data_IF_339313164373
#
_entry.id   IF_339313164373
#
_cell.length_a   1.000
_cell.length_b   1.000
_cell.length_c   1.000
_cell.angle_alpha   90.00
_cell.angle_beta   90.00
_cell.angle_gamma   90.00
#
_symmetry.space_group_name_H-M   'P 1'
#
loop_
_entity.id
_entity.type
_entity.pdbx_description
1 polymer ?
#
# COMPACT_ATOMS: atom_id res chain seq x y z
N UNK A 1 15.22 27.47 25.89
CA UNK A 1 14.78 28.47 26.79
C UNK A 1 16.10 29.16 27.45
N UNK A 2 16.05 30.18 27.67
CA UNK A 2 17.08 30.84 28.89
C UNK A 2 16.32 31.18 29.82
N UNK A 3 16.78 30.95 31.30
CA UNK A 3 15.97 30.47 32.61
C UNK A 3 16.20 31.73 33.41
N UNK A 4 17.45 32.85 32.57
CA UNK A 4 17.21 33.92 33.60
C UNK A 4 16.74 35.23 32.90
N UNK A 5 16.71 34.93 31.23
CA UNK A 5 15.49 35.88 30.74
C UNK A 5 14.22 35.57 30.23
N UNK A 6 13.72 34.25 30.42
CA UNK A 6 12.78 33.68 30.49
C UNK A 6 11.77 33.76 28.67
N UNK A 7 13.02 34.42 27.66
CA UNK A 7 12.55 34.07 26.35
C UNK A 7 13.04 33.04 25.43
N UNK A 8 12.59 32.26 24.57
CA UNK A 8 12.14 31.17 23.55
C UNK A 8 13.06 31.62 22.48
N UNK A 9 14.49 31.62 22.26
CA UNK A 9 15.44 31.85 21.25
C UNK A 9 15.45 30.45 20.68
N UNK A 10 15.40 31.04 19.16
CA UNK A 10 15.56 29.82 17.91
C UNK A 10 16.63 29.36 17.67
N UNK A 11 17.41 28.47 18.02
CA UNK A 11 18.93 27.91 18.02
C UNK A 11 19.02 27.56 16.40
N UNK A 12 19.57 28.42 15.77
CA UNK A 12 19.85 28.26 14.21
C UNK A 12 20.88 26.96 14.35
N UNK A 13 21.28 25.76 13.78
CA UNK A 13 21.86 25.23 13.65
C UNK A 13 23.40 25.67 12.48
N UNK A 14 23.85 26.57 12.86
CA UNK A 14 24.88 26.65 11.42
C UNK A 14 26.38 25.90 11.78
N UNK A 15 26.65 25.35 11.18
CA UNK A 15 28.22 24.08 11.30
C UNK A 15 29.11 25.23 11.28
N UNK A 16 29.58 25.68 12.41
CA UNK A 16 31.00 26.56 12.27
C UNK A 16 32.19 25.12 12.38
N UNK A 17 33.23 25.42 11.12
CA UNK A 17 33.86 24.61 10.90
C UNK A 17 34.83 24.86 12.05
N UNK A 18 36.00 23.45 13.10
CA UNK A 18 36.74 24.00 13.49
C UNK A 18 36.99 23.21 15.41
N UNK A 19 35.53 22.37 15.75
CA UNK A 19 35.22 21.51 16.95
C UNK A 19 36.12 19.92 16.59
N UNK A 20 36.95 20.01 16.83
CA UNK A 20 37.53 18.32 17.05
C UNK A 20 36.75 17.12 17.95
N UNK A 21 36.42 16.42 17.87
CA UNK A 21 36.15 15.21 18.55
C UNK A 21 35.38 15.67 19.88
N UNK A 22 34.32 15.32 19.55
CA UNK A 22 33.15 15.20 20.93
C UNK A 22 33.56 14.18 21.45
N UNK A 23 34.33 13.22 21.09
CA UNK A 23 34.56 11.79 21.62
C UNK A 23 35.54 11.98 23.11
N UNK A 24 35.75 13.25 23.87
CA UNK A 24 36.81 13.46 24.67
C UNK A 24 36.11 13.71 25.93
N UNK A 25 34.66 13.86 26.04
CA UNK A 25 34.03 14.76 27.14
C UNK A 25 32.98 13.89 27.62
N UNK A 26 32.76 12.50 27.42
CA UNK A 26 32.20 11.39 27.85
C UNK A 26 32.70 10.40 28.81
N UNK A 27 34.02 10.76 29.36
CA UNK A 27 34.60 9.80 30.17
C UNK A 27 34.21 10.68 31.37
N UNK A 28 33.33 10.08 32.19
CA UNK A 28 32.75 10.21 33.74
C UNK A 28 31.84 10.70 33.96
N UNK A 29 30.35 9.96 33.47
CA UNK A 29 28.95 10.13 34.07
C UNK A 29 28.61 8.75 34.63
N UNK A 30 28.20 8.71 36.17
CA UNK A 30 27.76 7.55 36.79
C UNK A 30 27.02 7.25 36.19
N UNK A 31 27.10 5.75 35.26
CA UNK A 31 25.59 5.07 34.85
C UNK A 31 25.41 4.11 36.46
N UNK A 32 24.28 4.89 36.95
CA UNK A 32 23.60 3.66 38.10
C UNK A 32 23.03 2.85 37.66
N UNK A 33 23.76 1.71 37.01
CA UNK A 33 23.50 0.03 36.86
C UNK A 33 22.63 -0.35 38.65
N UNK A 34 21.66 -0.07 38.43
CA UNK A 34 20.64 -0.55 39.47
C UNK A 34 20.91 -2.33 39.10
N UNK A 35 22.00 -2.81 39.81
CA UNK A 35 21.99 -4.37 39.57
C UNK A 35 21.16 -4.72 41.04
N UNK A 36 20.12 -5.71 40.92
CA UNK A 36 18.98 -6.08 41.92
C UNK A 36 19.83 -7.60 42.13
N UNK A 37 20.73 -7.96 42.78
CA UNK A 37 21.33 -8.97 43.27
C UNK A 37 20.44 -9.90 43.99
N UNK A 38 19.60 -10.84 43.44
CA UNK A 38 19.00 -11.66 43.46
C UNK A 38 19.52 -12.45 44.28
N UNK A 39 19.56 -12.66 45.97
CA UNK A 39 19.98 -13.56 46.69
C UNK A 39 19.71 -15.19 46.46
N UNK A 40 20.92 -15.68 45.30
CA UNK A 40 20.63 -17.17 45.37
C UNK A 40 20.68 -18.17 46.85
N UNK A 41 20.03 -18.64 46.95
CA UNK A 41 20.15 -19.52 48.64
C UNK A 41 21.14 -20.13 48.55
N UNK A 42 22.34 -20.34 49.41
CA UNK A 42 23.53 -20.96 49.54
C UNK A 42 23.35 -22.61 49.15
N UNK A 43 24.18 -23.08 48.82
CA UNK A 43 24.08 -24.37 48.26
C UNK A 43 24.10 -25.20 49.27
N UNK A 44 22.80 -25.24 50.58
CA UNK A 44 23.08 -27.10 51.13
C UNK A 44 21.54 -27.68 51.15
N UNK A 45 22.72 -29.22 49.91
CA UNK A 45 21.60 -30.48 49.93
C UNK A 45 22.27 -30.90 48.80
N UNK A 46 22.65 -32.24 48.92
CA UNK A 46 22.74 -33.19 47.60
C UNK A 46 21.74 -33.75 47.80
N UNK A 47 21.63 -33.66 46.22
CA UNK A 47 20.43 -34.48 45.52
C UNK A 47 20.65 -35.31 44.26
N UNK A 48 20.73 -36.05 43.65
CA UNK A 48 21.16 -36.56 42.05
C UNK A 48 19.84 -36.50 41.49
N UNK A 49 20.00 -35.37 40.05
CA UNK A 49 19.68 -35.93 38.95
C UNK A 49 18.31 -34.79 38.58
N UNK A 50 18.53 -33.87 38.89
CA UNK A 50 17.46 -32.79 38.30
C UNK A 50 18.03 -31.94 37.27
N UNK A 51 17.87 -32.39 35.85
CA UNK A 51 18.20 -31.41 34.42
C UNK A 51 18.51 -29.70 34.99
N UNK A 52 19.18 -28.96 34.37
CA UNK A 52 19.36 -27.55 34.36
C UNK A 52 18.13 -26.91 34.16
N UNK A 53 17.66 -25.90 34.84
CA UNK A 53 16.46 -25.26 34.07
C UNK A 53 16.18 -24.80 32.22
N UNK A 54 17.63 -24.95 32.23
CA UNK A 54 17.64 -24.42 30.81
C UNK A 54 17.43 -25.58 29.85
N UNK A 55 17.18 -26.91 30.18
CA UNK A 55 16.97 -27.71 29.09
C UNK A 55 15.40 -28.36 29.68
N UNK A 56 14.86 -27.30 30.23
CA UNK A 56 13.53 -27.41 30.63
C UNK A 56 12.47 -26.46 29.32
N UNK A 57 12.54 -25.22 29.17
CA UNK A 57 12.44 -24.22 28.13
C UNK A 57 12.38 -24.37 26.67
N UNK A 58 11.69 -25.06 26.09
CA UNK A 58 11.09 -24.79 24.67
C UNK A 58 11.94 -23.75 24.05
N UNK A 59 13.02 -23.95 22.88
CA UNK A 59 13.74 -23.33 22.72
C UNK A 59 13.29 -22.36 21.56
N UNK A 60 12.05 -23.05 21.10
CA UNK A 60 11.08 -21.94 20.57
C UNK A 60 10.67 -20.72 21.26
N UNK A 61 11.08 -19.62 20.96
CA UNK A 61 10.33 -18.42 21.33
C UNK A 61 9.18 -18.66 20.46
N UNK A 62 7.62 -17.74 21.19
CA UNK A 62 6.70 -18.11 20.35
C UNK A 62 6.87 -16.62 19.04
N UNK A 63 7.00 -16.66 18.13
CA UNK A 63 6.68 -16.31 16.69
C UNK A 63 5.93 -14.96 17.28
N UNK A 64 6.81 -14.08 16.98
CA UNK A 64 7.03 -12.59 17.06
C UNK A 64 5.78 -12.09 16.55
N UNK A 65 4.83 -11.85 16.33
CA UNK A 65 4.20 -11.10 15.27
C UNK A 65 4.33 -9.66 15.43
N UNK A 66 4.93 -9.49 14.35
CA UNK A 66 5.64 -8.13 14.14
C UNK A 66 4.55 -6.36 13.85
N UNK A 67 3.36 -6.81 13.32
CA UNK A 67 2.02 -6.43 13.70
C UNK A 67 1.50 -6.14 14.74
N UNK A 68 1.49 -6.96 15.85
CA UNK A 68 0.87 -6.60 16.93
C UNK A 68 -0.73 -6.42 16.81
N UNK A 69 -1.17 -6.03 18.03
CA UNK A 69 -2.77 -4.83 18.21
C UNK A 69 -2.60 -3.79 18.23
N UNK A 70 -2.67 -3.05 17.07
CA UNK A 70 -2.88 -1.53 16.94
C UNK A 70 -3.63 -0.52 18.01
N UNK A 71 -3.48 -0.19 18.76
CA UNK A 71 -4.13 0.17 19.64
C UNK A 71 -4.68 1.34 19.31
N UNK A 72 -6.15 1.94 19.78
CA UNK A 72 -6.61 3.33 19.33
C UNK A 72 -5.69 4.22 19.88
N UNK A 73 -6.19 5.60 18.94
CA UNK A 73 -5.28 6.86 19.44
C UNK A 73 -5.62 7.23 20.88
N UNK A 74 -4.86 7.89 21.53
CA UNK A 74 -5.21 8.35 22.85
C UNK A 74 -5.31 9.70 22.36
N UNK A 75 -6.86 9.37 23.51
CA UNK A 75 -7.52 11.05 23.57
C UNK A 75 -6.45 11.86 23.95
N UNK A 76 -6.88 12.92 23.33
CA UNK A 76 -5.71 14.60 24.08
C UNK A 76 -6.64 15.56 23.48
N UNK A 77 -6.43 16.68 23.44
CA UNK A 77 -6.78 18.17 23.55
C UNK A 77 -6.51 18.50 21.61
N UNK A 78 -5.59 17.79 21.58
CA UNK A 78 -5.04 18.12 20.05
C UNK A 78 -5.87 17.17 18.88
N UNK A 79 -6.33 15.64 18.98
CA UNK A 79 -7.02 14.98 18.44
C UNK A 79 -8.57 15.06 18.43
N UNK A 80 -8.83 16.02 18.97
CA UNK A 80 -10.53 16.20 18.98
C UNK A 80 -11.23 15.24 19.34
N UNK A 81 -12.49 15.41 18.45
CA UNK A 81 -13.42 13.80 18.45
C UNK A 81 -13.25 13.14 17.50
N UNK A 82 -11.88 12.28 17.20
CA UNK A 82 -11.75 11.92 16.16
C UNK A 82 -12.15 10.65 15.95
N UNK A 83 -12.46 9.53 17.04
CA UNK A 83 -13.46 8.62 17.03
C UNK A 83 -14.37 8.74 17.14
N UNK A 84 -15.33 9.49 17.72
CA UNK A 84 -16.46 9.57 17.30
C UNK A 84 -17.20 10.25 15.75
N UNK A 85 -16.30 10.99 15.04
CA UNK A 85 -16.19 11.07 13.58
C UNK A 85 -15.98 10.42 12.79
N UNK A 86 -15.11 8.78 13.42
CA UNK A 86 -14.84 8.15 12.47
C UNK A 86 -16.27 6.99 12.49
N UNK A 87 -16.93 7.04 13.63
CA UNK A 87 -17.95 5.98 13.69
C UNK A 87 -18.98 6.60 13.38
N UNK A 88 -19.56 7.80 13.39
CA UNK A 88 -20.53 8.68 12.12
C UNK A 88 -20.37 8.52 11.38
N UNK A 89 -19.28 8.52 10.58
CA UNK A 89 -18.67 8.11 8.91
C UNK A 89 -18.68 7.29 8.87
N UNK A 90 -18.17 5.86 9.59
CA UNK A 90 -18.58 4.26 9.57
C UNK A 90 -20.11 4.00 8.80
N UNK A 91 -20.72 4.97 10.02
CA UNK A 91 -22.44 4.48 10.08
C UNK A 91 -22.69 5.04 8.79
N UNK A 92 -22.22 6.53 8.81
CA UNK A 92 -23.02 6.69 7.24
C UNK A 92 -22.58 6.20 6.00
N UNK A 93 -21.68 6.08 6.26
CA UNK A 93 -21.25 5.25 4.47
C UNK A 93 -22.20 4.15 4.45
N UNK A 94 -22.06 3.41 5.77
CA UNK A 94 -22.18 1.71 5.55
C UNK A 94 -24.01 2.44 5.64
N UNK A 95 -25.32 3.27 6.13
CA UNK A 95 -26.38 2.83 6.01
C UNK A 95 -26.89 4.12 4.77
N UNK A 96 -25.59 4.65 3.94
CA UNK A 96 -26.24 5.58 2.60
C UNK A 96 -27.33 6.70 3.29
N UNK A 97 -26.81 6.99 4.51
CA UNK A 97 -27.35 8.40 5.00
C UNK A 97 -26.87 9.69 4.10
N UNK A 98 -27.86 10.81 4.51
CA UNK A 98 -27.40 12.23 3.57
C UNK A 98 -26.30 12.90 4.02
N UNK A 99 -25.53 12.39 4.73
CA UNK A 99 -24.15 13.04 5.27
C UNK A 99 -23.56 11.87 4.19
N UNK A 100 -23.33 11.03 3.59
CA UNK A 100 -22.43 10.23 2.87
C UNK A 100 -21.28 11.21 2.53
N UNK A 101 -21.43 12.02 1.95
CA UNK A 101 -20.18 12.80 1.29
C UNK A 101 -19.59 13.51 2.20
N UNK A 102 -20.02 14.17 3.34
CA UNK A 102 -19.16 14.49 4.03
C UNK A 102 -18.12 13.20 5.31
N UNK A 103 -19.20 12.39 5.30
CA UNK A 103 -18.45 10.96 5.93
C UNK A 103 -17.23 10.29 5.33
N UNK A 104 -17.49 10.78 3.86
CA UNK A 104 -16.22 10.18 2.68
C UNK A 104 -15.25 11.10 3.21
N UNK A 105 -15.41 12.41 3.32
CA UNK A 105 -14.39 13.53 3.40
C UNK A 105 -13.89 13.06 4.99
N UNK A 106 -14.35 13.37 6.05
CA UNK A 106 -14.44 12.71 7.46
C UNK A 106 -13.34 11.57 7.66
N UNK A 107 -13.87 10.33 6.89
CA UNK A 107 -12.71 9.08 6.39
C UNK A 107 -11.29 9.25 5.95
N UNK A 108 -11.43 10.04 4.81
CA UNK A 108 -10.60 10.56 3.77
C UNK A 108 -9.07 11.16 4.71
N UNK A 109 -9.98 12.13 5.57
CA UNK A 109 -8.68 12.76 6.58
C UNK A 109 -8.25 11.26 7.37
N UNK A 110 -9.22 10.79 8.26
CA UNK A 110 -8.44 9.82 9.01
C UNK A 110 -7.86 8.52 8.28
N UNK A 111 -8.29 8.06 7.33
CA UNK A 111 -8.17 6.45 6.90
C UNK A 111 -6.04 6.63 6.78
N UNK A 112 -5.13 7.57 7.07
CA UNK A 112 -4.09 7.45 6.61
C UNK A 112 -3.71 7.07 8.30
N UNK A 113 -3.97 6.95 9.31
CA UNK A 113 -3.89 6.36 10.79
C UNK A 113 -3.73 5.04 10.60
N UNK A 114 -2.83 4.27 11.15
CA UNK A 114 -2.72 2.76 10.98
C UNK A 114 -4.27 2.26 12.01
N UNK A 115 -4.17 2.82 12.94
CA UNK A 115 -5.67 2.36 13.93
C UNK A 115 -7.02 2.24 12.86
N UNK A 116 -7.64 3.55 12.64
CA UNK A 116 -8.69 3.68 11.44
C UNK A 116 -8.64 3.16 10.16
N UNK A 117 -7.30 2.84 9.73
CA UNK A 117 -7.51 1.93 8.59
C UNK A 117 -7.25 0.76 8.67
N UNK A 118 -6.78 -0.11 9.56
CA UNK A 118 -7.68 -1.51 10.08
C UNK A 118 -9.04 -1.63 10.19
N UNK A 119 -9.34 -0.13 11.31
CA UNK A 119 -11.17 -0.55 11.41
C UNK A 119 -11.42 -0.37 9.87
N UNK A 120 -11.19 0.45 9.37
CA UNK A 120 -12.09 0.17 7.87
C UNK A 120 -11.76 -0.87 7.25
N UNK A 121 -10.85 -1.57 7.10
CA UNK A 121 -10.34 -3.05 6.68
C UNK A 121 -11.35 -4.25 6.87
N UNK A 122 -11.78 -3.75 8.69
CA UNK A 122 -12.54 -5.05 9.08
C UNK A 122 -14.08 -4.77 8.80
N UNK A 123 -14.67 -3.68 8.64
CA UNK A 123 -15.57 -3.47 7.94
C UNK A 123 -16.09 -4.02 6.98
N UNK A 124 -16.71 -5.15 6.49
CA UNK A 124 -16.64 -5.95 5.46
C UNK A 124 -18.00 -4.31 4.60
N UNK A 125 -19.39 -4.34 4.87
CA UNK A 125 -20.11 -3.51 4.09
C UNK A 125 -19.50 -1.84 3.67
N UNK A 126 -19.08 -1.53 4.53
CA UNK A 126 -18.12 -0.43 4.64
C UNK A 126 -17.21 -0.53 3.01
N UNK A 127 -16.10 -1.20 3.28
CA UNK A 127 -15.43 -1.87 2.47
C UNK A 127 -15.74 -2.06 1.25
N UNK A 128 -16.97 -2.77 1.08
CA UNK A 128 -17.76 -3.42 -0.28
C UNK A 128 -17.84 -1.83 -0.72
N UNK A 129 -18.51 -0.79 -0.25
CA UNK A 129 -19.34 0.31 -0.73
C UNK A 129 -18.02 1.30 -1.30
N UNK A 130 -16.72 1.18 -0.50
CA UNK A 130 -15.56 1.92 -1.09
C UNK A 130 -14.85 1.17 -2.06
N UNK A 131 -14.97 -0.06 -2.31
CA UNK A 131 -14.59 -0.99 -3.54
C UNK A 131 -15.43 0.26 -4.77
N UNK A 132 -16.69 -0.59 -4.55
CA UNK A 132 -17.72 0.06 -5.87
C UNK A 132 -17.57 1.40 -6.07
N UNK A 133 -17.46 2.01 -5.43
CA UNK A 133 -17.15 3.86 -5.28
C UNK A 133 -15.75 3.79 -6.45
N UNK A 134 -14.85 3.29 -6.15
CA UNK A 134 -13.63 3.09 -6.63
C UNK A 134 -13.20 2.37 -7.85
N UNK A 135 -14.71 1.74 -8.13
CA UNK A 135 -14.92 1.14 -9.68
C UNK A 135 -15.55 1.86 -10.07
N UNK A 136 -16.11 3.17 -9.91
CA UNK A 136 -16.64 4.15 -10.23
C UNK A 136 -18.66 3.81 -10.42
N UNK A 137 -18.67 2.34 -9.39
CA UNK A 137 -20.07 1.80 -9.54
C UNK A 137 -20.68 2.31 -7.64
N UNK A 138 -22.30 1.89 -7.49
CA UNK A 138 -22.81 2.06 -6.31
C UNK A 138 -23.13 3.38 -5.76
N UNK A 139 -23.69 4.10 -5.97
CA UNK A 139 -24.27 5.25 -6.24
C UNK A 139 -25.72 5.72 -6.95
N UNK A 140 -26.63 4.75 -7.22
CA UNK A 140 -28.04 5.33 -7.66
C UNK A 140 -28.64 6.23 -6.94
N UNK A 141 -28.63 5.98 -5.71
CA UNK A 141 -29.63 6.16 -4.99
C UNK A 141 -29.70 7.57 -4.45
N UNK A 142 -28.25 8.36 -4.53
CA UNK A 142 -28.09 9.88 -4.33
C UNK A 142 -27.71 10.74 -4.95
N UNK A 143 -27.99 11.43 -5.77
CA UNK A 143 -27.11 12.77 -6.77
C UNK A 143 -26.55 13.00 -6.13
N UNK A 144 -24.80 12.69 -6.74
CA UNK A 144 -24.08 13.49 -6.06
C UNK A 144 -23.47 14.61 -6.33
N UNK A 145 -24.05 15.72 -5.26
CA UNK A 145 -23.60 16.67 -5.39
C UNK A 145 -22.12 17.63 -6.33
N UNK A 146 -21.30 16.74 -5.74
CA UNK A 146 -19.91 16.68 -6.43
C UNK A 146 -18.99 15.56 -7.18
N UNK A 147 -18.73 15.58 -8.52
CA UNK A 147 -18.27 14.40 -8.88
C UNK A 147 -16.32 14.39 -8.02
N UNK A 148 -16.66 13.04 -7.11
CA UNK A 148 -15.38 13.16 -6.27
C UNK A 148 -15.40 12.00 -5.60
N UNK A 149 -16.36 11.29 -5.27
CA UNK A 149 -16.70 10.00 -4.65
C UNK A 149 -16.05 8.86 -4.74
N UNK A 150 -15.52 8.39 -6.01
CA UNK A 150 -14.82 7.22 -6.58
C UNK A 150 -13.52 8.14 -5.84
N UNK A 151 -12.84 9.23 -6.50
CA UNK A 151 -11.28 9.44 -5.90
C UNK A 151 -11.19 9.53 -4.52
N UNK A 152 -12.55 9.96 -3.53
CA UNK A 152 -12.34 10.10 -1.76
C UNK A 152 -12.44 8.27 -2.19
N UNK A 153 -13.38 7.85 -2.27
CA UNK A 153 -13.30 6.09 -1.85
C UNK A 153 -11.74 5.08 -2.17
N UNK A 154 -11.36 5.64 -3.32
CA UNK A 154 -9.66 5.28 -3.99
C UNK A 154 -8.45 5.84 -3.33
N UNK A 155 -8.85 6.97 -2.59
CA UNK A 155 -7.90 7.46 -1.39
C UNK A 155 -7.78 7.01 0.02
N UNK A 156 -9.48 6.71 0.39
CA UNK A 156 -9.36 6.17 1.78
C UNK A 156 -8.85 4.58 1.68
N UNK A 157 -9.03 3.79 0.56
CA UNK A 157 -8.45 2.85 0.10
C UNK A 157 -7.20 2.52 0.31
N UNK A 158 -6.56 3.61 -0.68
CA UNK A 158 -5.14 3.65 -0.69
C UNK A 158 -4.44 4.07 0.43
N UNK A 159 -4.68 5.01 0.99
CA UNK A 159 -4.62 5.35 1.95
C UNK A 159 -4.25 4.05 3.53
N UNK A 160 -5.64 3.23 3.92
CA UNK A 160 -5.69 2.98 4.69
C UNK A 160 -5.13 1.55 4.47
N UNK A 161 -4.20 0.98 3.58
CA UNK A 161 -3.58 -0.52 3.03
C UNK A 161 -2.10 0.10 3.07
N UNK A 162 -1.82 1.19 2.83
CA UNK A 162 -0.66 1.71 2.21
C UNK A 162 0.23 1.65 3.97
N UNK A 163 1.45 0.98 3.95
CA UNK A 163 2.54 0.56 5.19
C UNK A 163 1.52 -0.12 6.38
N UNK A 164 0.45 -0.72 5.98
CA UNK A 164 -0.69 -1.41 6.90
C UNK A 164 -0.86 -2.65 6.65
N UNK A 165 0.30 -3.68 7.32
CA UNK A 165 -0.10 -4.67 7.25
C UNK A 165 -1.16 -5.69 7.88
N UNK A 166 -1.36 -5.00 8.80
CA UNK A 166 -3.07 -5.55 9.84
C UNK A 166 -3.81 -5.37 8.83
N UNK A 167 -4.12 -3.95 8.17
CA UNK A 167 -5.41 -3.90 7.54
C UNK A 167 -5.37 -4.66 6.10
N UNK A 168 -3.85 -5.30 5.65
CA UNK A 168 -3.83 -6.01 4.39
C UNK A 168 -4.38 -7.26 4.88
N UNK A 169 -4.16 -7.65 6.20
CA UNK A 169 -4.52 -9.17 6.50
C UNK A 169 -5.94 -9.36 6.89
N UNK A 170 -6.65 -7.82 7.47
CA UNK A 170 -8.45 -8.14 7.37
C UNK A 170 -8.92 -8.06 5.59
N UNK A 171 -8.18 -7.49 4.94
CA UNK A 171 -8.77 -7.20 3.77
C UNK A 171 -8.89 -8.89 2.94
N UNK A 172 -7.92 -9.80 3.05
CA UNK A 172 -7.61 -10.96 2.76
C UNK A 172 -8.77 -11.93 3.19
N UNK A 173 -9.40 -11.52 4.31
CA UNK A 173 -10.63 -12.12 4.33
C UNK A 173 -11.65 -11.59 3.78
N UNK A 174 -11.24 -10.69 3.14
CA UNK A 174 -12.90 -10.51 1.94
C UNK A 174 -12.50 -10.66 0.49
N UNK A 175 -12.05 -11.48 0.43
CA UNK A 175 -11.08 -11.43 -1.28
C UNK A 175 -12.04 -12.13 -2.36
N UNK A 176 -13.12 -12.72 -2.23
CA UNK A 176 -14.03 -12.71 -2.89
C UNK A 176 -15.10 -11.60 -3.37
N UNK A 177 -15.23 -10.70 -2.52
CA UNK A 177 -15.72 -9.89 -2.15
C UNK A 177 -15.36 -8.17 -3.25
N UNK A 178 -13.68 -8.24 -2.53
CA UNK A 178 -13.11 -7.34 -3.44
C UNK A 178 -12.87 -7.37 -4.76
N UNK A 179 -12.79 -8.83 -5.27
CA UNK A 179 -12.34 -9.37 -6.32
C UNK A 179 -13.77 -9.14 -7.53
N UNK A 180 -14.72 -9.81 -6.85
CA UNK A 180 -16.38 -9.86 -7.50
C UNK A 180 -16.93 -9.30 -6.63
N UNK A 181 -16.83 -7.80 -6.92
CA UNK A 181 -18.03 -7.09 -5.69
C UNK A 181 -19.42 -6.67 -5.84
N UNK A 182 -20.10 -7.26 -5.53
CA UNK A 182 -21.82 -6.94 -6.02
C UNK A 182 -22.28 -4.99 -5.74
N UNK A 183 -21.31 -4.41 -6.96
CA UNK A 183 -21.46 -2.87 -6.88
C UNK A 183 -22.95 -2.81 -7.94
N UNK A 184 -24.49 -3.36 -7.19
CA UNK A 184 -25.86 -2.90 -7.30
C UNK A 184 -25.80 -2.04 -8.57
N UNK A 185 -25.95 -2.89 -9.86
CA UNK A 185 -26.58 -2.24 -11.08
C UNK A 185 -27.67 -3.11 -11.02
N UNK A 186 -28.92 -2.32 -10.97
CA UNK A 186 -30.51 -2.82 -11.20
C UNK A 186 -30.48 -3.85 -12.24
N UNK A 187 -30.72 -5.23 -11.58
CA UNK A 187 -31.49 -6.27 -12.71
C UNK A 187 -30.32 -7.37 -13.15
N UNK A 188 -29.05 -6.71 -13.52
CA UNK A 188 -28.27 -7.88 -14.02
C UNK A 188 -26.78 -8.21 -13.68
N UNK A 189 -27.30 -9.56 -13.16
CA UNK A 189 -26.40 -10.52 -12.37
C UNK A 189 -25.20 -11.15 -12.71
N UNK A 190 -24.42 -9.55 -14.13
CA UNK A 190 -23.38 -9.83 -14.36
C UNK A 190 -21.86 -9.88 -12.94
N UNK A 191 -21.27 -11.66 -12.73
CA UNK A 191 -20.44 -11.42 -11.65
C UNK A 191 -19.07 -11.11 -12.56
N UNK A 192 -19.20 -9.48 -13.09
CA UNK A 192 -18.19 -8.86 -13.55
C UNK A 192 -16.86 -8.99 -12.47
N UNK A 193 -15.53 -9.24 -12.62
CA UNK A 193 -14.95 -9.29 -11.44
C UNK A 193 -14.13 -7.65 -11.89
N UNK A 194 -13.73 -7.25 -10.65
CA UNK A 194 -13.11 -5.72 -10.66
C UNK A 194 -12.00 -5.15 -11.62
N UNK A 195 -11.45 -5.91 -12.42
CA UNK A 195 -10.50 -5.52 -13.76
C UNK A 195 -11.94 -5.19 -14.86
N UNK A 196 -12.38 -6.02 -14.97
CA UNK A 196 -13.55 -5.70 -15.88
C UNK A 196 -14.39 -4.78 -15.93
N UNK A 197 -14.95 -4.16 -14.36
CA UNK A 197 -15.79 -3.32 -14.11
C UNK A 197 -15.11 -1.78 -14.49
N UNK A 198 -13.53 -1.75 -14.05
CA UNK A 198 -12.60 -0.60 -13.81
C UNK A 198 -12.48 -0.25 -15.40
N UNK A 199 -12.06 -1.69 -16.34
CA UNK A 199 -11.93 -1.37 -17.54
C UNK A 199 -13.06 -0.45 -18.08
N UNK A 200 -14.44 -1.14 -17.99
CA UNK A 200 -15.17 -0.16 -18.67
C UNK A 200 -15.25 1.28 -18.72
N UNK A 201 -14.53 1.48 -16.93
CA UNK A 201 -14.60 3.05 -16.82
C UNK A 201 -13.80 3.90 -17.36
N UNK A 202 -12.86 3.44 -17.33
CA UNK A 202 -11.05 3.85 -18.09
C UNK A 202 -11.64 4.84 -18.95
N UNK A 203 -11.99 4.83 -19.90
CA UNK A 203 -12.12 4.98 -20.97
C UNK A 203 -13.41 6.49 -21.06
N UNK A 204 -13.90 6.49 -20.15
CA UNK A 204 -14.84 7.70 -19.63
C UNK A 204 -14.36 8.58 -18.48
N UNK A 205 -13.28 7.95 -18.09
CA UNK A 205 -12.66 9.16 -16.90
C UNK A 205 -11.75 9.84 -17.03
N UNK A 206 -12.14 11.48 -16.75
CA UNK A 206 -11.55 12.35 -17.85
C UNK A 206 -10.63 12.63 -16.35
N UNK A 207 -10.32 12.62 -15.04
CA UNK A 207 -10.24 12.89 -13.93
C UNK A 207 -8.82 12.21 -13.97
N UNK A 208 -7.36 12.90 -14.10
CA UNK A 208 -5.94 12.06 -13.68
C UNK A 208 -6.19 11.81 -12.45
N UNK A 209 -6.02 13.06 -11.37
CA UNK A 209 -6.03 12.84 -10.03
C UNK A 209 -7.18 11.32 -9.63
N UNK A 210 -8.03 11.38 -10.26
CA UNK A 210 -9.13 10.28 -9.54
C UNK A 210 -8.95 9.15 -10.26
N UNK A 211 -7.95 8.61 -11.22
CA UNK A 211 -7.40 7.69 -11.78
C UNK A 211 -6.30 7.35 -11.11
N UNK A 212 -5.55 7.60 -10.87
CA UNK A 212 -4.58 8.25 -10.10
C UNK A 212 -4.33 7.27 -8.82
N UNK A 213 -5.62 8.01 -7.82
CA UNK A 213 -5.96 7.64 -7.20
C UNK A 213 -6.22 6.24 -6.72
N UNK A 214 -7.21 5.51 -8.20
CA UNK A 214 -7.92 4.54 -8.22
C UNK A 214 -6.68 3.38 -8.77
N UNK A 215 -4.95 4.07 -9.60
CA UNK A 215 -4.09 3.07 -9.13
C UNK A 215 -3.32 3.42 -8.27
N UNK A 216 -3.60 4.04 -6.50
CA UNK A 216 -3.01 4.10 -5.35
C UNK A 216 -3.74 3.15 -4.78
N UNK A 217 -5.06 2.87 -4.58
CA UNK A 217 -5.72 1.53 -4.36
C UNK A 217 -5.85 0.47 -4.54
N UNK A 218 -5.47 -0.09 -5.69
CA UNK A 218 -5.25 -1.08 -6.87
C UNK A 218 -3.49 -1.45 -5.88
N UNK A 219 -2.62 -0.41 -6.01
CA UNK A 219 -1.58 -1.26 -5.72
C UNK A 219 -0.90 -1.43 -4.22
N UNK A 220 -2.46 -0.63 -3.08
CA UNK A 220 -2.04 -1.31 -2.07
C UNK A 220 -2.77 -2.59 -2.00
N UNK A 221 -4.02 -2.73 -2.13
CA UNK A 221 -4.06 -3.96 -2.71
C UNK A 221 -3.56 -5.31 -3.02
N UNK A 222 -2.68 -5.08 -4.17
CA UNK A 222 -1.74 -5.80 -4.66
C UNK A 222 -0.79 -6.45 -3.87
N UNK A 223 -0.45 -5.67 -2.35
CA UNK A 223 0.48 -6.33 -1.64
C UNK A 223 0.25 -7.63 -1.23
N UNK A 224 -1.10 -7.65 -0.94
CA UNK A 224 -1.75 -9.29 -0.77
C UNK A 224 -1.77 -10.50 -1.95
N UNK A 225 -0.67 -11.24 -2.06
CA UNK A 225 -0.52 -11.83 -2.92
C UNK A 225 -1.53 -12.47 -3.73
N UNK A 226 -2.76 -13.10 -2.76
CA UNK A 226 -3.69 -13.63 -3.22
C UNK A 226 -4.23 -12.68 -4.14
N UNK A 227 -4.91 -11.44 -3.79
CA UNK A 227 -4.97 -10.60 -4.54
C UNK A 227 -4.34 -10.36 -6.05
N UNK A 228 -3.20 -10.29 -6.12
CA UNK A 228 -1.85 -9.69 -6.74
C UNK A 228 -2.11 -11.14 -8.44
N UNK A 229 -2.56 -12.46 -7.58
CA UNK A 229 -2.43 -13.48 -8.41
C UNK A 229 -3.84 -12.84 -9.28
N UNK A 230 -5.11 -13.04 -8.60
CA UNK A 230 -6.22 -13.14 -9.45
C UNK A 230 -6.42 -11.67 -9.95
N UNK A 231 -5.24 -10.77 -9.68
CA UNK A 231 -5.38 -9.33 -10.67
C UNK A 231 -4.43 -9.85 -11.90
N UNK A 232 -3.46 -10.33 -11.93
CA UNK A 232 -2.57 -11.15 -13.14
C UNK A 232 -3.70 -11.59 -14.01
N UNK A 233 -4.23 -12.79 -13.52
CA UNK A 233 -4.88 -13.37 -14.02
C UNK A 233 -6.07 -13.07 -14.65
N UNK A 234 -6.67 -12.48 -14.67
CA UNK A 234 -7.88 -10.82 -14.78
C UNK A 234 -7.64 -10.62 -15.61
N UNK A 235 -6.29 -10.20 -16.10
CA UNK A 235 -5.81 -9.33 -17.59
C UNK A 235 -5.71 -7.84 -17.13
N UNK A 236 -5.16 -7.83 -15.54
CA UNK A 236 -5.09 -6.31 -15.05
C UNK A 236 -3.85 -5.90 -15.20
N UNK A 237 -2.54 -6.43 -15.35
CA UNK A 237 -1.79 -5.81 -16.42
C UNK A 237 -1.78 -4.86 -17.66
N UNK A 238 -2.46 -5.75 -18.28
CA UNK A 238 -3.38 -5.32 -19.83
C UNK A 238 -3.98 -3.73 -19.11
N UNK A 239 -4.74 -3.72 -17.85
CA UNK A 239 -5.54 -2.77 -17.51
C UNK A 239 -4.93 -1.61 -16.92
N UNK A 240 -3.57 -1.91 -16.63
CA UNK A 240 -2.66 -0.73 -16.37
C UNK A 240 -1.95 0.07 -17.34
N UNK A 241 -1.40 -1.04 -18.30
CA UNK A 241 -0.93 -0.22 -19.52
C UNK A 241 -2.12 0.53 -20.38
N UNK A 242 -3.13 -0.07 -20.05
CA UNK A 242 -4.45 0.74 -21.01
C UNK A 242 -4.35 2.16 -20.33
N UNK A 243 -4.01 2.42 -18.68
CA UNK A 243 -3.75 3.43 -18.05
C UNK A 243 -2.83 4.25 -18.10
N UNK A 244 -1.60 3.69 -18.75
CA UNK A 244 -0.39 4.13 -18.92
C UNK A 244 -0.32 4.88 -19.65
N UNK A 245 -1.41 4.27 -21.17
CA UNK A 245 -1.20 4.65 -22.93
C UNK A 245 -2.07 5.91 -22.90
N UNK A 246 -3.44 5.92 -21.73
CA UNK A 246 -4.20 7.31 -21.96
C UNK A 246 -3.55 8.30 -22.30
N UNK A 247 -4.00 9.41 -23.22
CA UNK A 247 -3.50 10.60 -23.80
C UNK A 247 -3.57 11.65 -22.63
N UNK A 248 -2.80 12.49 -23.19
CA UNK A 248 -2.42 14.12 -22.34
C UNK A 248 -1.19 13.98 -21.16
N UNK A 249 -1.22 14.97 -20.80
CA UNK A 249 0.19 15.69 -20.14
C UNK A 249 -0.20 15.21 -18.57
N UNK A 250 -1.81 15.82 -18.58
CA UNK A 250 -2.22 15.35 -17.09
C UNK A 250 -2.31 14.30 -16.59
N UNK A 251 -1.81 13.25 -17.65
CA UNK A 251 -2.11 12.10 -17.41
C UNK A 251 -0.74 11.41 -16.66
N UNK A 252 0.36 12.31 -16.55
CA UNK A 252 1.53 12.10 -16.53
C UNK A 252 1.90 11.54 -15.02
N UNK A 253 0.97 12.11 -14.33
CA UNK A 253 1.26 11.74 -12.86
C UNK A 253 0.45 10.21 -12.71
N UNK A 254 -0.36 9.51 -13.50
CA UNK A 254 -1.56 8.59 -13.49
C UNK A 254 -0.07 7.17 -14.07
N UNK A 255 0.54 7.86 -15.00
CA UNK A 255 1.69 7.03 -15.51
C UNK A 255 2.80 6.65 -15.03
N UNK A 256 3.44 7.35 -13.81
CA UNK A 256 4.07 7.81 -12.75
C UNK A 256 3.85 6.67 -11.85
N UNK A 257 2.36 6.68 -11.43
CA UNK A 257 1.92 5.77 -10.43
C UNK A 257 1.52 4.79 -10.60
N UNK A 258 1.39 4.12 -12.06
CA UNK A 258 1.28 2.91 -12.51
C UNK A 258 3.16 2.79 -12.84
N UNK A 259 3.83 3.55 -13.00
CA UNK A 259 4.95 2.70 -13.15
C UNK A 259 5.62 2.46 -11.58
N UNK A 260 5.58 2.98 -10.41
CA UNK A 260 5.29 2.87 -9.34
C UNK A 260 4.57 1.44 -8.41
N UNK A 261 3.67 1.12 -8.96
CA UNK A 261 2.74 0.28 -8.67
C UNK A 261 3.25 -1.40 -9.19
N UNK A 262 4.02 -1.02 -10.55
CA UNK A 262 4.47 -1.88 -11.18
C UNK A 262 6.26 -1.97 -10.49
N UNK A 263 6.93 -1.54 -9.85
CA UNK A 263 7.98 -1.53 -9.37
C UNK A 263 7.52 -2.36 -8.15
N UNK A 264 6.79 -2.07 -7.29
CA UNK A 264 6.56 -2.13 -6.07
C UNK A 264 6.03 -3.14 -5.80
N UNK A 265 5.25 -4.05 -6.76
CA UNK A 265 4.27 -5.40 -7.33
C UNK A 265 4.97 -6.52 -7.42
N UNK A 266 6.08 -6.11 -8.37
CA UNK A 266 6.57 -6.70 -9.53
C UNK A 266 8.06 -7.24 -9.58
N UNK A 267 8.57 -5.75 -9.66
CA UNK A 267 9.88 -5.61 -10.41
C UNK A 267 10.90 -5.51 -9.46
N UNK A 268 10.70 -4.57 -7.90
CA UNK A 268 11.62 -4.23 -6.51
C UNK A 268 11.49 -5.15 -5.57
N UNK A 269 11.89 -6.36 -5.37
CA UNK A 269 12.17 -6.76 -3.97
C UNK A 269 12.40 -6.17 -2.93
N UNK A 270 13.09 -5.11 -3.17
CA UNK A 270 13.25 -4.38 -1.83
C UNK A 270 12.10 -3.59 -1.42
N UNK A 271 11.38 -3.38 -2.25
CA UNK A 271 9.88 -2.77 -2.06
C UNK A 271 8.91 -3.79 -1.91
N UNK A 272 9.34 -4.70 -1.67
CA UNK A 272 8.03 -6.13 -1.20
C UNK A 272 7.74 -6.66 -2.78
N UNK A 273 8.41 -6.51 -3.96
CA UNK A 273 7.85 -7.43 -4.74
C UNK A 273 8.22 -8.70 -4.99
N UNK A 274 7.11 -9.85 -5.79
CA UNK A 274 7.65 -11.08 -5.51
C UNK A 274 8.10 -11.17 -7.13
N UNK A 275 9.44 -11.51 -7.41
CA UNK A 275 9.95 -11.67 -8.35
C UNK A 275 9.49 -12.93 -9.22
N UNK A 276 9.39 -12.58 -10.80
CA UNK A 276 9.17 -14.30 -11.57
C UNK A 276 7.96 -14.40 -11.37
N UNK A 277 6.85 -13.57 -11.09
CA UNK A 277 5.32 -13.37 -10.92
C UNK A 277 4.70 -12.53 -12.14
N UNK A 278 5.81 -11.78 -13.27
CA UNK A 278 5.82 -11.01 -13.85
C UNK A 278 6.65 -9.79 -14.25
N UNK A 279 6.83 -10.12 -15.40
CA UNK A 279 6.60 -10.39 -17.07
C UNK A 279 6.25 -11.79 -16.94
N UNK A 280 5.42 -12.41 -17.98
CA UNK A 280 5.33 -13.40 -18.28
C UNK A 280 5.44 -13.78 -19.75
N UNK A 281 5.28 -12.98 -20.93
CA UNK A 281 6.19 -13.45 -21.80
C UNK A 281 7.32 -12.17 -22.28
N UNK A 282 8.07 -13.06 -23.55
CA UNK A 282 9.38 -12.38 -23.45
C UNK A 282 8.72 -10.47 -24.63
N UNK A 283 10.07 -10.15 -24.38
CA UNK A 283 9.51 -8.70 -25.20
C UNK A 283 8.72 -9.19 -26.30
N UNK A 284 7.89 -8.02 -26.99
CA UNK A 284 7.40 -8.02 -28.81
C UNK A 284 8.35 -7.20 -28.97
N UNK A 285 8.09 -7.24 -30.19
CA UNK A 285 8.45 -6.15 -31.21
C UNK A 285 7.93 -5.19 -31.32
N UNK A 286 8.28 -3.87 -31.87
CA UNK A 286 7.37 -2.58 -32.05
C UNK A 286 6.36 -2.60 -32.90
N UNK A 287 6.59 -3.24 -34.06
CA UNK A 287 5.88 -3.82 -35.13
C UNK A 287 4.21 -4.19 -34.42
N UNK A 288 4.62 -5.48 -33.46
CA UNK A 288 3.41 -5.72 -32.69
C UNK A 288 2.79 -5.14 -32.12
N UNK A 289 3.44 -4.29 -30.68
CA UNK A 289 2.89 -3.10 -30.21
C UNK A 289 2.41 -2.16 -31.00
N UNK A 290 2.05 -1.72 -31.84
CA UNK A 290 1.31 -0.72 -32.75
C UNK A 290 0.44 -1.32 -32.96
N UNK A 291 0.47 -2.75 -33.40
CA UNK A 291 -1.04 -3.14 -33.49
C UNK A 291 -2.16 -2.64 -32.47
N UNK A 292 -3.03 -2.15 -33.01
CA UNK A 292 -4.92 -1.91 -31.74
C UNK A 292 -4.87 -3.54 -31.15
N UNK A 293 -4.96 -4.56 -31.72
CA UNK A 293 -5.33 -5.81 -30.61
C UNK A 293 -4.12 -6.59 -29.95
N UNK A 294 -2.80 -6.14 -30.00
CA UNK A 294 -2.17 -6.76 -29.51
C UNK A 294 -1.05 -5.29 -28.27
N UNK A 295 -1.42 -4.08 -28.48
CA UNK A 295 -0.71 -2.95 -27.74
C UNK A 295 -0.83 -3.23 -26.26
N UNK A 296 -1.47 -3.78 -26.01
CA UNK A 296 -1.81 -4.27 -24.16
C UNK A 296 -1.18 -5.41 -24.03
N UNK A 297 -0.36 -6.09 -24.85
CA UNK A 297 -0.17 -8.00 -24.30
C UNK A 297 0.72 -7.37 -23.42
N UNK A 298 1.25 -8.07 -22.44
CA UNK A 298 2.60 -8.65 -21.84
C UNK A 298 3.62 -7.73 -22.03
N UNK A 299 4.09 -8.11 -23.61
CA UNK A 299 5.38 -7.80 -24.04
C UNK A 299 5.50 -6.45 -24.69
N UNK A 300 4.70 -5.93 -24.53
CA UNK A 300 4.83 -4.68 -25.20
C UNK A 300 4.87 -3.45 -24.18
N UNK A 301 5.04 -3.99 -22.47
CA UNK A 301 5.60 -2.99 -21.68
C UNK A 301 6.52 -2.19 -22.47
N UNK A 302 7.69 -3.12 -22.51
CA UNK A 302 9.24 -2.36 -22.70
C UNK A 302 8.73 -1.68 -23.36
N UNK A 303 8.44 -1.51 -24.86
CA UNK A 303 7.95 -1.00 -26.07
C UNK A 303 7.35 0.35 -25.74
N UNK A 304 6.35 0.40 -24.80
CA UNK A 304 5.97 1.54 -24.54
C UNK A 304 6.62 2.59 -23.35
N UNK A 305 6.95 1.89 -22.91
CA UNK A 305 7.72 2.09 -21.25
C UNK A 305 9.40 3.62 -21.99
N UNK A 306 9.55 2.74 -22.87
CA UNK A 306 10.86 2.82 -23.42
C UNK A 306 10.25 4.22 -24.63
N UNK A 307 9.50 3.86 -25.32
CA UNK A 307 8.93 5.35 -26.01
C UNK A 307 8.50 6.62 -25.37
N UNK A 308 7.94 6.38 -23.83
CA UNK A 308 7.51 7.63 -23.28
C UNK A 308 8.90 8.06 -22.76
N UNK A 309 9.86 6.91 -22.59
CA UNK A 309 11.23 7.48 -21.41
C UNK A 309 11.73 8.50 -23.07
N UNK A 310 11.84 8.00 -23.99
CA UNK A 310 12.24 9.14 -25.39
C UNK A 310 11.50 10.51 -25.38
N UNK A 311 10.16 10.25 -25.32
CA UNK A 311 9.81 11.69 -25.22
C UNK A 311 9.69 12.41 -24.32
N UNK A 312 9.70 11.73 -22.93
CA UNK A 312 10.10 12.79 -21.82
C UNK A 312 11.25 12.58 -20.94
N UNK A 313 12.74 12.84 -21.35
CA UNK A 313 13.97 12.41 -20.87
C UNK A 313 14.15 12.93 -20.16
N UNK A 314 13.63 13.99 -18.91
CA UNK A 314 13.87 14.08 -17.56
C UNK A 314 12.90 13.28 -16.69
N UNK A 315 12.03 12.40 -17.27
CA UNK A 315 11.22 11.11 -16.26
C UNK A 315 11.72 10.07 -16.44
N UNK A 316 13.25 10.08 -15.15
CA UNK A 316 14.47 9.41 -14.87
C UNK A 316 13.66 8.14 -14.49
N UNK A 317 12.35 8.18 -13.98
CA UNK A 317 11.53 7.11 -13.44
C UNK A 317 11.38 5.78 -13.95
N UNK A 318 11.78 6.53 -15.59
CA UNK A 318 10.88 5.59 -16.91
C UNK A 318 11.75 4.79 -17.09
N UNK A 319 13.23 5.16 -17.29
CA UNK A 319 14.35 4.69 -17.30
C UNK A 319 14.52 3.51 -16.34
N UNK A 320 14.61 4.00 -15.49
CA UNK A 320 14.44 2.68 -13.95
C UNK A 320 13.45 1.39 -14.64
N UNK A 321 12.62 1.99 -14.48
CA UNK A 321 11.19 0.96 -15.08
C UNK A 321 11.66 0.59 -15.87
N UNK A 322 12.06 0.41 -17.13
CA UNK A 322 12.22 0.52 -18.44
C UNK A 322 13.92 -0.70 -18.01
N UNK A 323 14.78 -0.61 -17.24
CA UNK A 323 15.76 -1.08 -16.64
C UNK A 323 15.44 -2.51 -16.19
N UNK A 324 14.65 -2.38 -15.20
CA UNK A 324 13.54 -3.08 -14.16
C UNK A 324 12.83 -4.54 -15.05
N UNK A 325 12.44 -4.07 -16.03
CA UNK A 325 11.13 -4.86 -16.92
C UNK A 325 12.70 -5.62 -17.71
N UNK A 326 13.55 -4.96 -18.31
CA UNK A 326 14.41 -6.15 -19.15
C UNK A 326 15.38 -6.89 -17.84
N UNK A 327 15.46 -6.35 -16.64
CA UNK A 327 15.99 -7.01 -15.96
C UNK A 327 15.40 -8.48 -15.85
N UNK A 328 14.31 -8.24 -15.06
CA UNK A 328 13.45 -9.83 -14.84
C UNK A 328 13.08 -10.35 -15.72
N UNK A 329 13.13 -9.90 -16.86
CA UNK A 329 12.26 -10.99 -18.19
C UNK A 329 13.71 -11.76 -18.20
N UNK A 330 15.16 -11.20 -18.36
CA UNK A 330 16.26 -11.63 -18.64
C UNK A 330 16.20 -12.86 -17.82
N UNK A 331 15.73 -12.28 -16.43
CA UNK A 331 16.04 -13.60 -15.09
C UNK A 331 15.08 -14.33 -15.47
N UNK A 332 13.57 -14.51 -15.67
CA UNK A 332 12.43 -15.54 -16.72
C UNK A 332 13.31 -16.28 -17.85
N UNK A 333 13.86 -16.01 -18.66
CA UNK A 333 14.23 -16.60 -19.73
C UNK A 333 15.51 -17.47 -19.49
N UNK A 334 16.65 -17.52 -18.49
CA UNK A 334 17.36 -18.37 -18.08
C UNK A 334 16.51 -19.36 -16.99
N UNK A 335 15.83 -18.99 -16.19
CA UNK A 335 15.13 -19.58 -14.91
C UNK A 335 14.17 -21.08 -16.03
N UNK A 336 13.73 -20.65 -17.44
CA UNK A 336 13.26 -21.55 -18.34
C UNK A 336 14.28 -22.49 -18.89
N UNK A 337 15.24 -22.16 -19.32
CA UNK A 337 16.53 -22.61 -19.54
C UNK A 337 16.82 -23.60 -18.61
N UNK A 338 16.98 -23.58 -17.45
CA UNK A 338 17.90 -24.59 -16.53
C UNK A 338 16.64 -25.32 -16.41
N UNK A 339 15.38 -25.38 -16.35
CA UNK A 339 14.59 -26.09 -15.81
C UNK A 339 14.29 -26.65 -16.93
N UNK A 340 14.83 -26.73 -18.06
CA UNK A 340 14.62 -27.88 -19.28
C UNK A 340 15.40 -28.77 -19.81
N UNK A 341 16.72 -28.76 -18.70
CA UNK A 341 18.02 -29.53 -18.79
C UNK A 341 17.74 -30.71 -17.54
#
# INVERSE_FOLDING_TARGET
>A
MNLETGLKEARLNIPTEGEESVESQLEGLPTEQSMVVVDQPEADSEEPGKPALRDQVPMNPPSYDAAGKVPPPIPNAESGDEMSTFQASMLAIKMEARAFDKALDDLNELAHDIYYGVEIAKDGPVLEKLVCLTLGAGTQRMDAKENGRDHKAASILGSALQNNPTALKEIAGYNKMVVNPMCGQGGSKSQDDFVKILRSGIGGEKNAATLRAKVGAISGILREPTFRDEFIKRDGMELLLAMFLKKGEDFDIVRKKVGQLVMDNFLDEGMGASLGVWPKNEASSSKTCQVKENMLDDGCWDHHVDTFSKATPEAAWAKDLLVALKEERGRSSKGSKEREL
#
